data_IF_054651121700
#
_entry.id   IF_054651121700
#
_cell.length_a   1.000
_cell.length_b   1.000
_cell.length_c   1.000
_cell.angle_alpha   90.00
_cell.angle_beta   90.00
_cell.angle_gamma   90.00
#
_symmetry.space_group_name_H-M   'P 1'
#
loop_
_entity.id
_entity.type
_entity.pdbx_description
1 polymer ?
#
# COMPACT_ATOMS: atom_id res chain seq x y z
N UNK A 1 8.24 -18.55 25.74
CA UNK A 1 7.88 -18.94 24.56
C UNK A 1 7.66 -17.05 23.70
N UNK A 2 7.95 -16.91 23.06
CA UNK A 2 7.16 -15.49 22.54
C UNK A 2 5.82 -15.84 22.20
N UNK A 3 5.24 -14.83 22.31
CA UNK A 3 3.67 -14.52 21.98
C UNK A 3 3.53 -13.52 21.07
N UNK A 4 2.99 -14.27 19.60
CA UNK A 4 2.52 -13.95 18.69
C UNK A 4 0.72 -13.47 18.77
N UNK A 5 0.76 -12.33 17.58
CA UNK A 5 -0.74 -12.08 16.91
C UNK A 5 -0.30 -12.13 15.29
N UNK A 6 -1.34 -12.31 14.79
CA UNK A 6 -1.75 -12.17 13.48
C UNK A 6 -3.02 -10.71 13.34
N UNK A 7 -3.16 -10.13 12.17
CA UNK A 7 -3.97 -8.99 12.08
C UNK A 7 -5.37 -9.70 12.90
N UNK A 8 -5.95 -10.42 12.48
CA UNK A 8 -7.24 -10.82 12.94
C UNK A 8 -7.34 -10.86 14.36
N UNK A 9 -6.45 -11.78 14.89
CA UNK A 9 -6.23 -12.11 16.15
C UNK A 9 -6.02 -10.84 17.14
N UNK A 10 -4.96 -9.78 16.51
CA UNK A 10 -4.97 -8.56 17.30
C UNK A 10 -6.02 -7.83 17.39
N UNK A 11 -7.06 -7.93 16.20
CA UNK A 11 -8.43 -7.19 16.15
C UNK A 11 -9.45 -7.81 17.00
N UNK A 12 -9.20 -9.36 17.34
CA UNK A 12 -10.14 -9.85 18.29
C UNK A 12 -10.14 -10.09 19.80
N UNK A 13 -8.67 -9.41 20.28
CA UNK A 13 -8.36 -9.13 21.68
C UNK A 13 -9.21 -7.97 22.15
N UNK A 14 -9.74 -7.99 23.59
CA UNK A 14 -10.28 -6.95 23.94
C UNK A 14 -9.72 -6.05 24.90
N UNK A 15 -8.65 -5.91 25.11
CA UNK A 15 -7.32 -4.87 25.67
C UNK A 15 -6.47 -4.58 24.59
N UNK A 16 -6.03 -3.67 24.82
CA UNK A 16 -4.84 -2.80 23.34
C UNK A 16 -3.50 -3.16 24.01
N UNK A 17 -2.66 -4.01 23.42
CA UNK A 17 -1.51 -4.10 23.40
C UNK A 17 -1.01 -3.58 22.30
N UNK A 18 -1.26 -2.14 21.27
CA UNK A 18 -1.01 -1.96 19.97
C UNK A 18 0.43 -1.06 20.02
N UNK A 19 1.05 -0.87 21.58
CA UNK A 19 2.24 0.47 21.99
C UNK A 19 3.61 -1.10 21.84
N UNK A 20 2.87 -2.69 22.38
CA UNK A 20 3.99 -3.01 22.52
C UNK A 20 4.40 -4.29 21.48
N UNK A 21 3.55 -4.54 20.28
CA UNK A 21 3.96 -4.99 18.95
C UNK A 21 4.25 -4.82 18.30
N UNK A 22 5.28 -5.28 17.96
CA UNK A 22 6.61 -5.77 17.28
C UNK A 22 6.53 -5.91 15.95
N UNK A 23 6.19 -5.59 14.93
CA UNK A 23 6.60 -6.14 13.24
C UNK A 23 7.33 -7.12 13.10
N UNK A 24 7.25 -8.32 12.81
CA UNK A 24 8.52 -8.99 12.27
C UNK A 24 8.19 -9.81 10.89
N UNK A 25 6.95 -9.31 10.06
CA UNK A 25 6.33 -9.67 8.86
C UNK A 25 4.69 -10.09 8.94
N UNK A 26 3.77 -10.68 8.51
CA UNK A 26 2.53 -10.93 8.59
C UNK A 26 2.35 -11.30 10.05
N UNK A 27 3.33 -11.33 11.35
CA UNK A 27 3.39 -11.75 12.50
C UNK A 27 3.62 -10.26 13.56
N UNK A 28 3.13 -10.11 14.08
CA UNK A 28 3.63 -8.91 15.51
C UNK A 28 4.04 -9.69 16.69
N UNK A 29 5.35 -9.83 17.30
CA UNK A 29 5.86 -10.09 18.78
C UNK A 29 5.10 -9.28 19.55
N UNK A 30 4.73 -10.10 21.07
CA UNK A 30 4.63 -8.73 21.91
C UNK A 30 5.67 -8.99 22.64
N UNK A 31 6.06 -7.46 22.55
CA UNK A 31 7.59 -7.06 23.70
C UNK A 31 7.02 -5.34 24.88
N UNK A 32 8.14 -6.10 25.81
CA UNK A 32 7.76 -5.15 26.75
C UNK A 32 8.60 -3.67 26.04
N UNK A 33 8.76 -3.09 25.24
CA UNK A 33 9.37 -2.14 24.21
C UNK A 33 8.38 -1.12 23.45
N UNK A 34 8.35 0.14 23.67
CA UNK A 34 7.88 1.03 23.29
C UNK A 34 8.68 1.94 22.56
N UNK A 35 7.85 2.37 21.50
CA UNK A 35 8.61 4.08 20.90
C UNK A 35 7.25 5.01 21.04
N UNK A 36 8.25 6.17 22.00
CA UNK A 36 7.57 7.34 22.26
C UNK A 36 7.29 8.21 21.19
N UNK A 37 7.92 8.29 20.35
CA UNK A 37 8.19 9.36 19.19
C UNK A 37 7.02 8.55 17.99
N UNK A 38 7.11 7.16 18.11
CA UNK A 38 6.37 6.52 16.96
C UNK A 38 5.02 5.21 17.92
N UNK A 39 4.57 6.01 18.24
CA UNK A 39 3.11 4.96 19.17
C UNK A 39 2.50 4.56 18.13
N UNK A 40 2.73 2.95 17.93
CA UNK A 40 1.55 1.80 16.53
C UNK A 40 2.33 1.89 15.54
N UNK A 41 3.27 1.55 15.78
CA UNK A 41 4.52 1.10 14.65
C UNK A 41 6.40 0.88 14.77
N UNK A 42 5.72 -0.53 15.92
CA UNK A 42 7.44 -0.95 15.68
C UNK A 42 7.62 -2.25 14.64
N UNK A 43 8.68 -2.06 14.22
CA UNK A 43 9.02 -2.45 13.05
C UNK A 43 10.45 -3.26 13.39
N UNK A 44 10.54 -4.54 13.72
CA UNK A 44 11.63 -4.97 13.86
C UNK A 44 12.72 -5.11 12.25
N UNK A 45 13.21 -3.82 11.81
CA UNK A 45 13.66 -3.87 10.39
C UNK A 45 14.60 -5.21 10.02
N UNK A 46 15.45 -5.50 10.93
CA UNK A 46 16.42 -6.84 10.38
C UNK A 46 15.78 -8.44 10.22
N UNK A 47 14.95 -8.43 11.08
CA UNK A 47 14.09 -9.72 11.01
C UNK A 47 13.05 -9.62 10.00
N UNK A 48 12.26 -8.53 9.66
CA UNK A 48 11.37 -8.41 8.97
C UNK A 48 11.57 -8.67 7.36
N UNK A 49 12.99 -7.87 7.25
CA UNK A 49 13.78 -7.55 5.92
C UNK A 49 14.24 -9.02 6.04
N UNK A 50 14.73 -10.25 6.46
CA UNK A 50 15.10 -11.08 6.37
C UNK A 50 14.00 -12.05 6.02
N UNK A 51 12.65 -11.87 7.01
CA UNK A 51 11.44 -12.97 6.22
C UNK A 51 10.63 -12.40 5.26
N UNK A 52 10.89 -11.15 4.86
CA UNK A 52 10.23 -10.51 3.34
C UNK A 52 10.89 -10.89 2.22
N UNK A 53 12.16 -10.66 1.98
CA UNK A 53 13.44 -11.09 1.04
C UNK A 53 13.72 -12.01 0.83
N UNK A 54 13.98 -13.21 2.21
CA UNK A 54 14.33 -14.17 1.72
C UNK A 54 13.41 -15.82 2.46
N UNK A 55 12.49 -15.48 3.64
CA UNK A 55 12.18 -16.57 4.13
C UNK A 55 10.19 -16.80 3.90
N UNK A 56 9.94 -15.94 2.81
CA UNK A 56 8.39 -16.18 2.58
C UNK A 56 8.56 -16.51 1.41
N UNK A 57 7.62 -17.03 0.51
CA UNK A 57 7.84 -17.70 -0.67
C UNK A 57 6.36 -16.86 -1.63
N UNK A 58 6.39 -16.49 -2.39
CA UNK A 58 5.35 -15.68 -3.10
C UNK A 58 5.08 -16.08 -4.26
N UNK A 59 4.76 -17.35 -4.21
CA UNK A 59 4.21 -18.28 -5.33
C UNK A 59 3.11 -17.85 -6.43
N UNK A 60 3.62 -17.85 -7.47
CA UNK A 60 2.46 -17.77 -8.92
C UNK A 60 2.07 -15.97 -9.18
N UNK A 61 2.71 -15.24 -7.85
CA UNK A 61 1.96 -13.51 -7.53
C UNK A 61 2.56 -12.90 -8.36
N UNK A 62 3.83 -13.46 -9.28
CA UNK A 62 4.25 -12.49 -10.78
C UNK A 62 3.41 -13.49 -11.97
N UNK A 63 2.62 -14.14 -11.99
CA UNK A 63 2.21 -15.05 -13.08
C UNK A 63 0.92 -14.17 -13.71
N UNK A 64 0.81 -14.17 -14.99
CA UNK A 64 -0.83 -13.39 -15.51
C UNK A 64 -1.45 -14.40 -16.06
N UNK A 65 -1.07 -15.75 -15.72
CA UNK A 65 -1.95 -16.51 -16.17
C UNK A 65 -2.70 -17.50 -15.02
N UNK A 66 -2.68 -17.01 -13.85
CA UNK A 66 -3.06 -17.51 -12.65
C UNK A 66 -4.40 -16.72 -12.18
N UNK A 67 -5.78 -17.25 -11.99
CA UNK A 67 -6.73 -16.82 -12.09
C UNK A 67 -6.73 -16.42 -10.67
N UNK A 68 -6.74 -15.16 -10.22
CA UNK A 68 -7.05 -14.76 -8.38
C UNK A 68 -8.53 -13.72 -8.76
N UNK A 69 -9.13 -14.98 -7.68
CA UNK A 69 -10.64 -14.25 -7.08
C UNK A 69 -10.51 -13.11 -6.36
N UNK A 70 -11.53 -12.50 -6.08
CA UNK A 70 -11.66 -11.07 -4.99
C UNK A 70 -10.08 -11.29 -3.53
N UNK A 71 -10.93 -12.70 -2.92
CA UNK A 71 -10.69 -12.97 -1.56
C UNK A 71 -9.23 -13.26 -1.74
N UNK A 72 -8.32 -13.80 -2.56
CA UNK A 72 -7.31 -13.90 -3.11
C UNK A 72 -6.35 -12.85 -3.19
N UNK A 73 -6.96 -11.79 -3.70
CA UNK A 73 -5.82 -10.83 -3.89
C UNK A 73 -5.89 -9.59 -2.59
N UNK A 74 -7.30 -10.33 -1.92
CA UNK A 74 -7.49 -9.57 -0.25
C UNK A 74 -6.06 -9.97 0.77
N UNK A 75 -5.74 -11.35 0.59
CA UNK A 75 -4.33 -11.39 0.88
C UNK A 75 -3.25 -10.87 0.39
N UNK A 76 -3.42 -10.50 -0.66
CA UNK A 76 -1.75 -9.93 -1.29
C UNK A 76 -1.69 -8.77 -0.75
N UNK A 77 -2.58 -7.64 -0.01
CA UNK A 77 -3.23 -6.28 0.22
C UNK A 77 -1.99 -6.66 1.30
N UNK A 78 -2.16 -7.70 2.35
CA UNK A 78 -1.31 -7.67 3.75
C UNK A 78 0.54 -7.44 3.56
N UNK A 79 0.62 -8.08 2.27
CA UNK A 79 1.66 -8.45 1.67
C UNK A 79 2.66 -6.95 0.87
N UNK A 80 1.89 -6.29 0.33
CA UNK A 80 2.36 -5.12 -0.34
C UNK A 80 2.45 -4.28 1.34
N UNK A 81 1.25 -4.38 2.10
CA UNK A 81 1.57 -3.15 3.12
C UNK A 81 2.91 -3.25 3.84
N UNK A 82 2.83 -4.89 3.90
CA UNK A 82 4.51 -5.26 4.96
C UNK A 82 5.67 -4.38 4.27
N UNK A 83 5.65 -5.00 2.63
CA UNK A 83 6.79 -4.45 1.84
C UNK A 83 6.93 -2.45 2.04
N UNK A 84 5.65 -1.87 2.05
CA UNK A 84 5.48 -0.46 2.59
C UNK A 84 5.96 0.09 4.08
N UNK A 85 5.71 -0.82 4.82
CA UNK A 85 5.58 -1.18 6.20
C UNK A 85 7.43 -1.23 6.75
N UNK A 86 7.99 -1.61 5.74
CA UNK A 86 9.28 -2.03 6.09
C UNK A 86 9.87 -0.92 4.95
N UNK A 87 9.77 -0.92 3.93
CA UNK A 87 10.62 0.52 3.38
C UNK A 87 10.63 2.00 3.77
N UNK A 88 9.37 1.98 5.01
CA UNK A 88 9.69 3.60 5.67
C UNK A 88 10.31 3.54 6.75
N UNK A 89 10.24 2.47 7.39
CA UNK A 89 11.19 1.88 8.49
C UNK A 89 12.76 2.21 8.59
N UNK A 90 13.08 1.24 6.69
CA UNK A 90 14.59 1.06 6.50
C UNK A 90 14.92 2.75 5.75
N UNK A 91 13.91 3.75 5.48
CA UNK A 91 14.10 4.87 5.05
C UNK A 91 13.92 5.78 6.70
N UNK A 92 13.72 5.71 7.65
CA UNK A 92 13.73 6.40 8.78
C UNK A 92 15.17 5.64 9.54
N UNK A 93 15.88 4.60 8.99
CA UNK A 93 16.98 4.84 9.79
C UNK A 93 17.91 5.06 8.92
N UNK A 94 17.91 5.67 7.73
CA UNK A 94 18.82 6.07 6.55
C UNK A 94 19.43 4.89 5.94
N UNK A 95 18.65 3.36 5.95
CA UNK A 95 18.96 2.40 5.08
C UNK A 95 18.23 2.71 3.60
N UNK A 96 18.76 3.46 3.17
CA UNK A 96 18.55 3.76 1.78
C UNK A 96 18.43 2.47 0.50
N UNK A 97 19.50 2.10 0.65
CA UNK A 97 19.28 1.32 -0.36
C UNK A 97 19.07 -0.20 -0.38
N UNK A 98 18.66 -0.25 1.21
CA UNK A 98 17.82 -1.75 1.64
C UNK A 98 16.26 -1.04 1.08
N UNK A 99 15.89 -0.34 1.03
CA UNK A 99 14.68 0.30 1.14
C UNK A 99 13.75 0.76 -0.22
N UNK A 100 15.04 1.11 -1.46
CA UNK A 100 15.04 0.87 -2.34
C UNK A 100 14.60 -0.99 -3.03
N UNK A 101 15.95 -1.61 -2.39
CA UNK A 101 15.43 -3.13 -2.68
C UNK A 101 14.34 -3.86 -2.33
N UNK A 102 13.61 -3.21 -1.39
CA UNK A 102 12.64 -3.65 -0.53
C UNK A 102 11.27 -3.61 -1.77
N UNK A 103 11.15 -1.97 -1.79
CA UNK A 103 10.02 -1.84 -2.62
C UNK A 103 10.26 -2.08 -3.99
N UNK A 104 11.33 -2.26 -4.43
CA UNK A 104 11.44 -2.53 -6.05
C UNK A 104 10.93 -4.72 -5.91
N UNK A 105 11.40 -4.88 -4.99
CA UNK A 105 11.12 -6.60 -4.86
C UNK A 105 9.46 -6.96 -4.92
N UNK A 106 8.97 -5.85 -3.98
CA UNK A 106 7.24 -5.83 -3.77
C UNK A 106 6.89 -5.81 -5.34
N UNK A 107 7.43 -4.76 -6.20
CA UNK A 107 7.26 -4.72 -7.01
C UNK A 107 7.04 -5.88 -8.07
N UNK A 108 8.65 -6.55 -8.21
CA UNK A 108 8.60 -7.28 -9.29
C UNK A 108 7.41 -8.82 -8.89
N UNK A 109 7.14 -9.03 -7.62
CA UNK A 109 6.73 -10.12 -6.70
C UNK A 109 5.02 -10.06 -7.36
N UNK A 110 4.96 -8.62 -7.32
CA UNK A 110 3.15 -8.75 -6.95
C UNK A 110 3.27 -7.49 -8.16
N UNK A 111 3.29 -7.86 -9.36
CA UNK A 111 3.29 -6.67 -10.62
C UNK A 111 1.78 -6.47 -10.84
N UNK A 112 1.12 -5.19 -11.63
CA UNK A 112 -0.02 -4.61 -11.59
C UNK A 112 -0.74 -6.16 -12.76
N UNK A 113 -0.27 -6.60 -13.98
CA UNK A 113 -0.11 -7.60 -14.52
C UNK A 113 -0.68 -9.04 -14.32
N UNK A 114 -0.08 -9.60 -13.23
CA UNK A 114 -1.22 -10.77 -12.20
C UNK A 114 -1.90 -10.27 -11.48
N UNK A 115 -1.17 -9.04 -10.59
CA UNK A 115 -2.14 -8.67 -9.39
C UNK A 115 -2.33 -7.02 -9.73
N UNK A 116 -3.97 -6.89 -9.63
CA UNK A 116 -3.94 -5.15 -10.52
C UNK A 116 -3.70 -4.15 -8.95
N UNK A 117 -2.35 -3.10 -9.36
CA UNK A 117 -2.77 -2.08 -8.31
C UNK A 117 -4.10 -1.99 -7.39
N UNK A 118 -3.46 -1.26 -6.42
CA UNK A 118 -4.78 -1.00 -5.23
C UNK A 118 -4.06 0.12 -4.68
N UNK A 119 -4.90 0.59 -3.37
CA UNK A 119 -4.60 1.80 -2.47
C UNK A 119 -2.80 1.59 -1.92
N UNK A 120 -2.63 0.74 -1.75
CA UNK A 120 -0.77 0.42 -0.85
C UNK A 120 0.06 0.73 -1.80
N UNK A 121 -0.35 0.54 -3.70
CA UNK A 121 0.32 1.04 -4.34
C UNK A 121 0.65 2.64 -4.41
N UNK A 122 -0.60 3.45 -4.30
CA UNK A 122 -0.44 4.56 -4.24
C UNK A 122 0.63 5.16 -2.88
N UNK A 123 0.54 4.48 -2.00
CA UNK A 123 2.12 4.67 -0.99
C UNK A 123 3.20 4.65 -1.09
N UNK A 124 3.15 3.25 -1.82
CA UNK A 124 4.36 2.85 -2.69
C UNK A 124 5.24 3.63 -3.81
N UNK A 125 4.38 4.31 -4.64
CA UNK A 125 4.88 5.44 -5.26
C UNK A 125 5.71 6.46 -5.07
N UNK A 126 4.95 7.05 -3.53
CA UNK A 126 5.36 8.12 -2.46
C UNK A 126 7.03 7.61 -2.43
N UNK A 127 7.30 6.05 -2.02
CA UNK A 127 8.42 5.41 -1.49
C UNK A 127 9.31 5.95 -3.20
N UNK A 128 9.04 5.53 -4.19
CA UNK A 128 9.85 5.45 -5.30
C UNK A 128 10.32 6.89 -5.69
N UNK A 129 9.57 7.98 -5.49
CA UNK A 129 9.74 8.99 -5.23
C UNK A 129 10.97 9.41 -4.61
N UNK A 130 10.68 9.11 -3.18
CA UNK A 130 12.11 9.49 -2.30
C UNK A 130 12.79 8.61 -2.50
N UNK A 131 13.03 6.98 -3.01
CA UNK A 131 14.08 7.11 -3.59
C UNK A 131 15.00 7.14 -5.09
N UNK A 132 14.68 8.07 -5.54
CA UNK A 132 14.91 8.35 -6.72
C UNK A 132 14.39 8.15 -8.15
N UNK A 133 13.32 7.31 -7.85
CA UNK A 133 12.87 6.41 -8.98
C UNK A 133 11.88 6.90 -9.33
N UNK A 134 11.92 7.87 -9.68
CA UNK A 134 11.00 8.98 -10.41
C UNK A 134 10.02 8.41 -11.70
N UNK A 135 10.70 7.81 -12.43
CA UNK A 135 10.19 7.38 -14.09
C UNK A 135 9.41 6.40 -13.44
N UNK A 136 9.53 5.31 -12.30
CA UNK A 136 8.96 4.45 -12.37
C UNK A 136 7.64 4.48 -11.47
N UNK A 137 7.90 5.78 -10.68
CA UNK A 137 6.96 6.33 -9.77
C UNK A 137 5.71 6.90 -10.82
N UNK A 138 6.19 7.75 -11.76
CA UNK A 138 5.11 8.50 -12.72
C UNK A 138 4.32 7.49 -13.26
N UNK A 139 5.26 6.00 -13.67
CA UNK A 139 4.51 5.05 -14.45
C UNK A 139 3.17 4.20 -13.34
N UNK A 140 3.74 4.03 -12.34
CA UNK A 140 2.71 3.73 -11.85
C UNK A 140 1.58 4.24 -11.35
N UNK A 141 2.13 6.19 -10.86
CA UNK A 141 0.98 6.64 -10.88
C UNK A 141 -0.57 6.63 -11.74
N UNK A 142 0.39 6.79 -12.81
CA UNK A 142 -0.63 6.80 -14.48
C UNK A 142 -1.38 5.75 -14.63
N UNK A 143 -0.97 4.46 -14.17
CA UNK A 143 -1.86 3.24 -14.15
C UNK A 143 -2.96 3.69 -13.23
N UNK A 144 -2.47 3.69 -12.26
CA UNK A 144 -3.37 3.57 -10.99
C UNK A 144 -4.38 4.74 -10.95
N UNK A 145 -3.62 5.83 -11.01
CA UNK A 145 -4.89 6.87 -11.69
C UNK A 145 -5.96 6.91 -12.36
N UNK A 146 -5.38 6.60 -13.88
CA UNK A 146 -6.23 6.19 -14.87
C UNK A 146 -7.80 5.16 -14.65
N UNK A 147 -7.05 4.29 -13.98
CA UNK A 147 -7.92 2.92 -13.53
C UNK A 147 -8.56 3.24 -12.30
N UNK A 148 -8.69 4.19 -11.36
CA UNK A 148 -9.79 4.90 -10.42
C UNK A 148 -10.53 5.63 -11.21
N UNK A 149 -9.95 6.88 -12.13
CA UNK A 149 -10.94 7.32 -12.67
C UNK A 149 -12.10 6.64 -13.48
N UNK A 150 -11.79 5.70 -14.56
CA UNK A 150 -12.36 4.98 -15.22
C UNK A 150 -13.19 3.83 -13.87
N UNK A 151 -12.93 3.36 -13.01
CA UNK A 151 -13.71 2.54 -12.28
C UNK A 151 -14.77 3.88 -11.85
N UNK A 152 -14.28 4.74 -11.17
CA UNK A 152 -15.15 5.70 -10.35
C UNK A 152 -16.52 6.40 -11.13
N UNK A 153 -15.84 6.49 -12.47
CA UNK A 153 -17.22 6.84 -13.64
C UNK A 153 -18.26 5.66 -13.86
N UNK A 154 -17.64 4.45 -13.59
CA UNK A 154 -18.58 3.35 -13.80
C UNK A 154 -19.36 3.15 -12.70
N UNK A 155 -18.75 3.09 -11.25
CA UNK A 155 -19.59 2.92 -10.65
C UNK A 155 -20.86 4.37 -10.16
N UNK A 156 -20.28 5.29 -10.35
CA UNK A 156 -21.58 6.67 -10.59
C UNK A 156 -22.58 6.18 -11.50
N UNK A 157 -22.19 5.78 -12.83
CA UNK A 157 -23.31 6.19 -13.86
C UNK A 157 -24.00 5.02 -13.69
N UNK A 158 -23.55 3.78 -12.85
CA UNK A 158 -24.69 2.63 -13.16
C UNK A 158 -25.24 2.16 -11.55
N UNK A 159 -25.34 3.46 -11.18
CA UNK A 159 -25.21 3.65 -9.49
C UNK A 159 -25.02 2.01 -8.78
N UNK A 160 -24.01 1.39 -8.99
CA UNK A 160 -23.58 0.40 -8.54
C UNK A 160 -22.19 0.81 -7.39
N UNK A 161 -22.45 -0.32 -6.41
CA UNK A 161 -21.29 -0.08 -5.41
C UNK A 161 -20.71 0.78 -4.81
N UNK A 162 -21.57 1.92 -4.06
CA UNK A 162 -21.16 3.58 -3.95
C UNK A 162 -20.49 3.26 -2.49
N UNK A 163 -20.21 2.17 -2.23
CA UNK A 163 -19.57 1.33 -0.63
C UNK A 163 -17.77 1.72 -0.40
N UNK A 164 -17.35 0.58 -0.28
CA UNK A 164 -16.25 0.58 -0.15
C UNK A 164 -14.92 0.69 -1.20
N UNK A 165 -15.50 0.25 -2.30
CA UNK A 165 -14.58 0.46 -3.71
C UNK A 165 -14.34 1.87 -4.17
N UNK A 166 -15.77 3.07 -4.39
CA UNK A 166 -15.94 3.99 -4.53
C UNK A 166 -14.89 4.65 -3.58
N UNK A 167 -14.97 4.82 -2.43
CA UNK A 167 -13.98 5.47 -1.34
C UNK A 167 -13.16 5.41 -1.81
N UNK A 168 -11.96 3.55 -1.66
CA UNK A 168 -10.98 3.15 -2.19
C UNK A 168 -10.59 3.81 -3.23
N UNK A 169 -10.88 4.23 -4.71
CA UNK A 169 -10.59 4.61 -5.85
C UNK A 169 -10.11 6.53 -5.42
N UNK A 170 -11.69 6.95 -4.76
CA UNK A 170 -11.54 8.43 -4.41
C UNK A 170 -10.46 8.67 -3.68
N UNK A 171 -9.99 8.10 -2.59
CA UNK A 171 -8.65 7.82 -1.91
C UNK A 171 -7.41 7.99 -2.38
N UNK A 172 -7.35 6.37 -3.89
CA UNK A 172 -6.14 6.44 -4.60
C UNK A 172 -6.26 8.38 -5.48
N UNK A 173 -7.47 8.61 -5.99
CA UNK A 173 -6.78 9.93 -6.71
C UNK A 173 -6.44 11.32 -6.27
N UNK A 174 -6.99 10.99 -4.26
CA UNK A 174 -6.14 12.13 -3.93
C UNK A 174 -5.10 11.87 -3.26
N UNK A 175 -5.05 10.99 -2.73
CA UNK A 175 -3.65 10.79 -2.72
C UNK A 175 -1.93 10.80 -3.53
N UNK A 176 -2.63 9.97 -5.15
CA UNK A 176 -1.43 10.42 -6.12
C UNK A 176 -1.90 12.14 -6.47
N UNK A 177 -2.58 13.07 -6.38
CA UNK A 177 -2.43 14.25 -6.62
C UNK A 177 -2.05 14.64 -5.46
N UNK A 178 -2.23 14.32 -4.24
CA UNK A 178 -1.02 15.63 -3.29
C UNK A 178 0.30 14.50 -3.39
N UNK A 179 0.93 13.34 -3.59
CA UNK A 179 1.77 12.89 -3.64
C UNK A 179 2.30 13.61 -4.97
N UNK A 180 1.99 13.92 -6.07
CA UNK A 180 2.56 14.27 -7.17
C UNK A 180 2.80 15.84 -7.10
N UNK A 181 1.66 16.43 -6.64
CA UNK A 181 2.03 17.89 -6.19
C UNK A 181 3.10 17.70 -5.07
N UNK A 182 3.47 17.34 -4.43
CA UNK A 182 4.60 18.09 -3.28
C UNK A 182 5.90 17.26 -4.25
N UNK A 183 6.03 16.49 -5.13
CA UNK A 183 7.36 16.26 -5.74
C UNK A 183 7.36 17.32 -7.00
N UNK A 184 6.30 18.13 -7.45
CA UNK A 184 6.65 18.94 -8.51
C UNK A 184 5.66 18.16 -10.14
N UNK A 185 5.52 17.23 -9.73
CA UNK A 185 4.67 16.65 -10.96
C UNK A 185 3.31 17.03 -11.66
N UNK A 186 3.73 18.68 -11.45
CA UNK A 186 1.96 19.11 -11.48
C UNK A 186 0.95 18.95 -12.47
N UNK A 187 1.70 18.74 -13.87
CA UNK A 187 0.40 18.17 -14.72
C UNK A 187 -0.37 16.68 -14.58
N UNK A 188 0.26 15.91 -14.05
CA UNK A 188 -0.30 14.46 -14.07
C UNK A 188 -0.88 14.69 -12.10
N UNK A 189 -0.43 15.70 -10.92
CA UNK A 189 -1.52 16.11 -10.04
C UNK A 189 -2.69 16.98 -10.58
N UNK A 190 -2.75 17.71 -11.30
CA UNK A 190 -3.88 18.52 -12.05
C UNK A 190 -4.86 17.43 -12.41
N UNK A 191 -4.46 16.85 -13.19
CA UNK A 191 -4.81 15.77 -13.66
C UNK A 191 -5.75 14.73 -12.74
N UNK A 192 -5.44 14.49 -11.62
CA UNK A 192 -5.75 13.74 -11.06
C UNK A 192 -6.77 14.17 -10.12
N UNK A 193 -6.40 15.49 -9.51
CA UNK A 193 -7.11 16.41 -9.15
C UNK A 193 -8.30 16.84 -9.53
N UNK A 194 -8.56 17.31 -10.98
CA UNK A 194 -9.84 17.45 -11.41
C UNK A 194 -10.70 16.36 -11.85
N UNK A 195 -10.26 15.17 -11.96
CA UNK A 195 -10.81 13.59 -11.84
C UNK A 195 -11.52 13.98 -10.57
N UNK A 196 -11.04 13.74 -9.31
CA UNK A 196 -11.69 13.92 -8.16
C UNK A 196 -12.54 14.82 -8.14
N UNK A 197 -12.65 15.98 -8.45
CA UNK A 197 -13.37 17.00 -8.32
C UNK A 197 -14.16 16.93 -9.21
N UNK A 198 -14.22 16.52 -10.06
CA UNK A 198 -15.68 15.72 -11.02
C UNK A 198 -16.44 14.55 -10.26
N UNK A 199 -15.75 13.39 -10.50
CA UNK A 199 -16.38 12.69 -9.23
C UNK A 199 -17.41 12.77 -7.82
N UNK A 200 -16.75 13.90 -7.22
CA UNK A 200 -17.45 14.19 -6.29
C UNK A 200 -18.74 15.35 -6.50
N UNK A 201 -18.56 16.12 -7.16
CA UNK A 201 -19.57 16.87 -8.07
C UNK A 201 -20.87 15.79 -8.34
N UNK A 202 -20.22 14.58 -9.02
CA UNK A 202 -21.48 14.22 -9.80
C UNK A 202 -22.28 12.74 -8.57
N UNK A 203 -20.87 13.08 -7.39
CA UNK A 203 -21.84 11.98 -6.57
C UNK A 203 -22.76 13.12 -5.76
N UNK A 204 -23.04 14.32 -5.88
CA UNK A 204 -23.67 14.83 -4.95
C UNK A 204 -24.94 14.93 -5.82
N UNK A 205 -24.94 14.94 -6.57
CA UNK A 205 -26.59 14.88 -7.99
C UNK A 205 -26.78 13.20 -7.58
N UNK A 206 -26.74 12.37 -7.16
CA UNK A 206 -27.03 11.19 -7.27
C UNK A 206 -27.90 11.57 -5.88
#
# INVERSE_FOLDING_TARGET
RPIYFNNTSKQGIRFNVDRYLVQEGNAFRLLPVTDLNNPGMLIDTDIMYNNLMNNFYYRELNNPKVYYNEDYRKFVLNHRVNFNALAVALLREGKEEKAREVVLKGLELMPDASLPFDYTTATTIEYLFLLGEKEKALELATILGNRADEKLSYYIENNNNLGYELQSNLVILRELAQTLNRYGELELSEKFADALDSHYQAIQIL
#
